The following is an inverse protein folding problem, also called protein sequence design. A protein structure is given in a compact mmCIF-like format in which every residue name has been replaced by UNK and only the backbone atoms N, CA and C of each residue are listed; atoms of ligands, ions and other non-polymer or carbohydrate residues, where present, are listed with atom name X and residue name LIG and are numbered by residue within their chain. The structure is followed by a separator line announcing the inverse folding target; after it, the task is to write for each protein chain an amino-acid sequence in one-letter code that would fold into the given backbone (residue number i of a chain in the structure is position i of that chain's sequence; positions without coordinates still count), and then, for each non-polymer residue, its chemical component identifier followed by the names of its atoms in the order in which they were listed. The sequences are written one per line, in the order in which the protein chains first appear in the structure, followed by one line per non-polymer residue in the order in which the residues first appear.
data_IF_611053423076
#
_entry.id   IF_611053423076
#
_cell.length_a   1.000
_cell.length_b   1.000
_cell.length_c   1.000
_cell.angle_alpha   90.00
_cell.angle_beta   90.00
_cell.angle_gamma   90.00
#
_symmetry.space_group_name_H-M   'P 1'
#
loop_
_entity.id
_entity.type
_entity.pdbx_description
1 polymer ?
#
# COMPACT_ATOMS: atom_id res chain seq x y z
N UNK A 1 -33.96 -11.09 -8.80
CA UNK A 1 -34.46 -10.83 -10.17
C UNK A 1 -33.63 -10.48 -11.08
N UNK A 2 -33.02 -10.59 -12.50
CA UNK A 2 -31.89 -10.53 -13.00
C UNK A 2 -32.02 -8.67 -13.11
N UNK A 3 -31.14 -7.93 -12.73
CA UNK A 3 -31.19 -6.56 -13.11
C UNK A 3 -31.03 -6.27 -14.38
N UNK A 4 -31.93 -5.67 -15.23
CA UNK A 4 -32.22 -5.33 -16.33
C UNK A 4 -31.08 -3.97 -16.53
N UNK A 5 -29.84 -4.75 -17.02
CA UNK A 5 -28.84 -3.35 -17.36
C UNK A 5 -29.33 -2.43 -17.99
N UNK A 6 -28.89 -0.87 -17.74
CA UNK A 6 -28.99 0.32 -18.31
C UNK A 6 -28.61 -0.04 -20.00
N UNK A 7 -29.57 0.53 -20.75
CA UNK A 7 -29.37 1.03 -22.46
C UNK A 7 -27.81 1.44 -22.77
N UNK A 8 -27.11 2.39 -21.70
CA UNK A 8 -25.66 2.62 -22.03
C UNK A 8 -24.84 1.49 -21.40
N UNK A 9 -25.22 0.60 -20.30
CA UNK A 9 -24.57 -0.45 -19.88
C UNK A 9 -24.22 -1.36 -21.01
N UNK A 10 -25.28 -1.60 -21.74
CA UNK A 10 -25.67 -2.75 -23.02
C UNK A 10 -24.67 -2.43 -24.42
N UNK A 11 -24.58 -0.62 -24.73
CA UNK A 11 -23.54 -0.25 -25.38
C UNK A 11 -22.32 -0.14 -24.76
N UNK A 12 -21.86 -0.38 -23.98
CA UNK A 12 -20.45 -0.37 -23.03
C UNK A 12 -20.21 -1.37 -23.36
N UNK A 13 -20.89 -2.82 -22.83
CA UNK A 13 -20.59 -3.73 -23.10
C UNK A 13 -20.38 -4.67 -24.78
N UNK A 14 -21.10 -3.85 -25.69
CA UNK A 14 -21.17 -4.23 -27.06
C UNK A 14 -19.55 -3.88 -27.88
N UNK A 15 -19.06 -3.24 -26.79
CA UNK A 15 -17.91 -2.18 -27.61
C UNK A 15 -16.49 -3.44 -27.58
N UNK A 16 -15.99 -3.54 -29.37
CA UNK A 16 -15.01 -4.40 -29.52
C UNK A 16 -13.74 -4.31 -28.86
N UNK A 17 -13.36 -3.29 -28.40
CA UNK A 17 -11.95 -3.49 -27.61
C UNK A 17 -12.26 -2.94 -26.11
N UNK A 18 -11.77 -3.74 -25.23
CA UNK A 18 -11.44 -3.40 -23.76
C UNK A 18 -10.61 -2.58 -23.39
N UNK A 19 -10.55 -1.30 -23.05
CA UNK A 19 -8.99 -0.95 -22.64
C UNK A 19 -8.38 -1.33 -21.51
N UNK A 20 -7.09 -1.05 -21.14
CA UNK A 20 -6.22 -1.40 -20.39
C UNK A 20 -7.28 -1.05 -18.77
N UNK A 21 -7.65 -0.49 -18.29
CA UNK A 21 -8.60 -0.01 -17.06
C UNK A 21 -9.77 -1.27 -17.04
N UNK A 22 -10.41 -1.25 -17.93
CA UNK A 22 -11.58 -2.44 -17.93
C UNK A 22 -11.17 -3.67 -17.56
N UNK A 23 -9.57 -4.46 -18.55
CA UNK A 23 -9.09 -4.92 -17.76
C UNK A 23 -8.44 -5.32 -16.50
N UNK A 24 -8.00 -4.44 -16.03
CA UNK A 24 -7.16 -4.12 -14.50
C UNK A 24 -8.30 -4.30 -13.49
N UNK A 25 -9.65 -3.49 -13.83
CA UNK A 25 -10.83 -3.46 -12.79
C UNK A 25 -11.59 -5.33 -13.08
N UNK A 26 -11.60 -5.42 -14.17
CA UNK A 26 -12.40 -6.72 -14.48
C UNK A 26 -11.31 -7.80 -13.06
N UNK A 27 -9.92 -7.93 -13.54
CA UNK A 27 -9.24 -8.73 -12.70
C UNK A 27 -9.08 -8.52 -11.11
N UNK A 28 -9.16 -7.04 -10.78
CA UNK A 28 -9.70 -6.73 -9.18
C UNK A 28 -10.97 -7.36 -9.00
N UNK A 29 -11.35 -7.38 -9.97
CA UNK A 29 -12.93 -8.05 -9.67
C UNK A 29 -13.10 -9.25 -8.88
N UNK A 30 -12.13 -10.09 -9.17
CA UNK A 30 -11.66 -11.61 -8.91
C UNK A 30 -10.84 -11.63 -7.84
N UNK A 31 -10.09 -10.85 -7.48
CA UNK A 31 -9.01 -10.88 -6.76
C UNK A 31 -8.94 -10.57 -5.47
N UNK A 32 -9.71 -9.05 -5.34
CA UNK A 32 -10.14 -8.60 -4.52
C UNK A 32 -11.34 -9.15 -3.41
N UNK A 33 -10.60 -9.58 -1.98
CA UNK A 33 -11.57 -10.41 -1.43
C UNK A 33 -12.81 -9.90 -0.64
N UNK A 34 -13.78 -9.57 -1.66
CA UNK A 34 -15.03 -8.61 -1.43
C UNK A 34 -15.50 -9.28 -0.06
N UNK A 35 -15.99 -10.56 0.23
CA UNK A 35 -17.03 -11.16 1.37
C UNK A 35 -16.15 -10.74 2.75
N UNK A 36 -14.88 -11.03 2.85
CA UNK A 36 -14.31 -10.90 3.81
C UNK A 36 -14.11 -9.31 4.21
N UNK A 37 -13.46 -8.45 3.36
CA UNK A 37 -12.93 -7.26 3.52
C UNK A 37 -14.44 -6.57 4.07
N UNK A 38 -15.63 -6.83 3.73
CA UNK A 38 -16.71 -6.17 4.02
C UNK A 38 -17.42 -6.36 5.35
N UNK A 39 -17.27 -8.16 5.80
CA UNK A 39 -17.38 -9.02 6.85
C UNK A 39 -16.55 -8.08 8.07
N UNK A 40 -15.44 -7.99 7.58
CA UNK A 40 -14.29 -6.97 8.87
C UNK A 40 -15.16 -5.67 8.97
N UNK A 41 -15.17 -5.09 8.29
CA UNK A 41 -16.05 -3.45 8.30
C UNK A 41 -17.51 -3.58 8.76
N UNK A 42 -18.19 -4.27 8.62
CA UNK A 42 -19.75 -4.37 8.69
C UNK A 42 -19.98 -4.43 9.88
N UNK A 43 -19.56 -4.44 11.63
CA UNK A 43 -19.79 -4.08 12.59
C UNK A 43 -19.68 -3.12 12.99
N UNK A 44 -19.02 -1.80 12.52
CA UNK A 44 -18.76 -0.94 12.99
C UNK A 44 -19.45 0.28 11.94
N UNK A 45 -20.05 -0.37 10.51
CA UNK A 45 -20.63 0.75 9.58
C UNK A 45 -22.32 1.58 10.02
N UNK A 46 -21.95 1.86 10.15
CA UNK A 46 -23.70 2.96 10.24
C UNK A 46 -24.84 2.26 9.10
N UNK A 47 -25.54 2.03 10.40
CA UNK A 47 -27.10 1.52 10.10
C UNK A 47 -28.30 2.21 9.26
N UNK A 48 -27.93 3.77 9.62
CA UNK A 48 -28.82 4.53 8.70
C UNK A 48 -30.50 4.29 9.83
N UNK A 49 -30.36 3.94 11.18
CA UNK A 49 -31.50 4.51 12.06
C UNK A 49 -32.02 5.47 11.91
N UNK A 50 -31.57 6.56 11.70
CA UNK A 50 -32.37 8.16 11.44
C UNK A 50 -31.58 8.77 10.16
N UNK A 51 -32.01 9.53 9.44
CA UNK A 51 -32.26 9.93 8.34
C UNK A 51 -31.96 9.22 7.08
N UNK A 52 -31.38 9.74 6.11
CA UNK A 52 -30.97 9.16 4.53
C UNK A 52 -29.75 8.33 5.12
N UNK A 53 -30.16 6.81 4.72
CA UNK A 53 -29.38 5.73 4.54
C UNK A 53 -28.34 5.98 4.46
N UNK A 54 -27.42 5.21 4.73
CA UNK A 54 -26.17 4.86 4.19
C UNK A 54 -25.76 4.35 3.00
N UNK A 55 -24.63 4.63 2.41
CA UNK A 55 -24.68 3.85 0.48
C UNK A 55 -24.31 2.53 1.32
N UNK A 56 -24.49 1.44 0.45
CA UNK A 56 -23.99 0.24 0.35
C UNK A 56 -22.45 0.22 0.83
N UNK A 57 -22.07 -0.79 2.06
CA UNK A 57 -20.36 -0.26 2.02
C UNK A 57 -19.92 -0.78 1.44
N UNK A 58 -20.44 -1.98 0.69
CA UNK A 58 -18.80 -2.66 -0.09
C UNK A 58 -18.73 -1.66 -1.53
N UNK A 59 -20.24 -0.95 -1.92
CA UNK A 59 -19.90 0.11 -2.90
C UNK A 59 -19.24 1.42 -2.29
N UNK A 60 -19.04 1.88 -1.00
CA UNK A 60 -18.20 2.91 -0.69
C UNK A 60 -16.59 1.93 -0.13
N UNK A 61 -16.15 0.71 -0.18
CA UNK A 61 -15.21 -0.06 -0.69
C UNK A 61 -14.43 0.26 -1.64
N UNK A 62 -15.28 -0.28 -3.02
CA UNK A 62 -14.88 -0.03 -4.38
C UNK A 62 -14.80 0.81 -4.75
N UNK A 63 -15.39 2.26 -4.68
CA UNK A 63 -14.93 3.74 -4.46
C UNK A 63 -13.88 4.46 -3.90
N UNK A 64 -13.44 3.74 -2.42
CA UNK A 64 -11.97 4.07 -1.98
C UNK A 64 -10.94 3.26 -2.46
N UNK A 65 -11.12 1.85 -3.19
CA UNK A 65 -9.98 1.16 -3.73
C UNK A 65 -9.80 1.98 -5.55
N UNK A 66 -10.85 2.70 -6.11
CA UNK A 66 -10.56 3.29 -7.04
C UNK A 66 -9.89 4.63 -6.67
N UNK A 67 -10.15 4.99 -6.06
CA UNK A 67 -9.31 6.52 -5.28
C UNK A 67 -7.45 5.91 -4.99
N UNK A 68 -7.04 4.65 -5.05
CA UNK A 68 -6.24 4.29 -4.30
C UNK A 68 -5.40 3.85 -5.84
N UNK A 69 -6.35 3.42 -6.15
CA UNK A 69 -5.30 3.24 -7.65
C UNK A 69 -5.13 3.65 -8.76
N UNK A 70 -5.90 4.77 -8.60
CA UNK A 70 -6.03 5.95 -9.78
C UNK A 70 -5.32 7.62 -9.02
N UNK A 71 -5.26 6.99 -7.90
CA UNK A 71 -4.98 8.64 -7.41
C UNK A 71 -6.05 9.82 -7.44
N UNK A 72 -7.32 9.73 -7.17
CA UNK A 72 -8.38 10.38 -6.94
C UNK A 72 -8.54 11.05 -6.16
N UNK A 73 -8.50 12.66 -5.80
CA UNK A 73 -8.76 13.08 -5.01
C UNK A 73 -10.39 13.13 -4.76
N UNK A 74 -11.21 13.42 -3.93
CA UNK A 74 -12.65 13.06 -2.94
C UNK A 74 -13.64 13.78 -4.47
N UNK A 75 -13.27 15.31 -4.98
CA UNK A 75 -13.87 15.33 -5.74
C UNK A 75 -13.79 15.13 -7.42
N UNK A 76 -12.56 14.38 -7.40
CA UNK A 76 -12.42 13.93 -8.59
C UNK A 76 -12.53 12.73 -8.88
N UNK A 77 -12.70 11.91 -7.52
CA UNK A 77 -13.51 10.66 -7.75
C UNK A 77 -15.02 10.84 -8.23
N UNK A 78 -15.67 11.88 -7.51
CA UNK A 78 -17.21 12.15 -7.77
C UNK A 78 -17.31 11.92 -9.09
N UNK A 79 -16.19 13.12 -10.15
CA UNK A 79 -16.73 13.33 -11.41
C UNK A 79 -15.93 12.21 -12.27
N UNK A 80 -15.15 11.27 -11.77
CA UNK A 80 -15.04 10.18 -12.53
C UNK A 80 -16.13 8.91 -12.31
N UNK A 81 -16.89 9.26 -11.33
CA UNK A 81 -17.89 8.25 -11.59
C UNK A 81 -18.88 8.44 -12.02
N UNK A 82 -19.37 9.81 -12.94
CA UNK A 82 -20.20 10.21 -13.84
C UNK A 82 -19.49 10.07 -15.43
N UNK A 83 -18.48 9.99 -15.17
CA UNK A 83 -17.50 10.14 -16.72
C UNK A 83 -17.44 8.79 -16.92
N UNK A 84 -17.00 7.64 -16.07
CA UNK A 84 -16.17 6.76 -16.67
C UNK A 84 -17.20 5.59 -16.03
N UNK A 85 -17.52 4.96 -17.77
CA UNK A 85 -18.42 3.82 -17.66
C UNK A 85 -17.59 2.59 -16.89
N UNK A 86 -16.45 2.29 -17.39
CA UNK A 86 -15.79 1.66 -16.22
C UNK A 86 -15.40 1.53 -14.61
N UNK A 87 -15.41 2.58 -14.53
CA UNK A 87 -15.39 2.71 -12.65
C UNK A 87 -16.46 2.32 -12.12
N UNK A 88 -17.71 3.45 -12.49
CA UNK A 88 -19.34 2.93 -12.37
C UNK A 88 -19.66 1.74 -12.27
N UNK A 89 -19.25 1.21 -13.58
CA UNK A 89 -19.57 -0.12 -13.35
C UNK A 89 -18.70 -1.31 -12.28
N UNK A 90 -17.36 -0.70 -12.02
CA UNK A 90 -16.32 -1.48 -10.78
C UNK A 90 -17.52 -0.91 -9.85
N UNK A 91 -17.79 0.39 -9.29
CA UNK A 91 -18.69 0.76 -7.86
C UNK A 91 -20.07 0.06 -8.37
N UNK A 92 -20.45 -0.73 -8.93
CA UNK A 92 -21.65 -1.55 -9.02
C UNK A 92 -23.40 -0.16 -9.16
N UNK A 93 -22.53 0.70 -9.50
CA UNK A 93 -23.44 2.32 -9.41
C UNK A 93 -24.07 2.24 -11.08
N UNK A 94 -25.75 2.20 -11.16
CA UNK A 94 -26.05 2.09 -12.16
C UNK A 94 -26.93 4.03 -12.36
N UNK A 95 -26.50 4.93 -13.08
CA UNK A 95 -27.32 6.24 -12.95
C UNK A 95 -28.86 6.41 -13.13
N UNK A 96 -29.42 4.98 -14.26
CA UNK A 96 -30.66 5.35 -14.17
C UNK A 96 -31.52 5.07 -12.77
N UNK A 97 -31.11 4.16 -11.82
CA UNK A 97 -31.65 4.25 -10.85
C UNK A 97 -30.96 4.30 -9.23
N UNK A 98 -29.11 4.79 -8.94
CA UNK A 98 -28.78 4.85 -7.97
C UNK A 98 -27.94 6.28 -8.04
N UNK A 99 -28.11 6.70 -7.12
CA UNK A 99 -27.19 8.06 -6.27
C UNK A 99 -25.69 7.77 -6.85
N UNK A 100 -25.22 8.52 -6.87
CA UNK A 100 -23.66 8.70 -7.13
C UNK A 100 -22.95 9.46 -5.57
N UNK A 101 -22.18 8.63 -5.04
CA UNK A 101 -21.96 9.50 -3.90
C UNK A 101 -20.93 11.01 -4.11
N UNK A 102 -21.22 11.17 -3.45
CA UNK A 102 -20.74 13.30 -3.68
C UNK A 102 -19.03 12.96 -2.82
N UNK A 103 -18.45 14.08 -2.89
CA UNK A 103 -17.32 14.74 -2.33
C UNK A 103 -17.46 14.21 -1.00
N UNK A 104 -18.67 14.80 -0.34
CA UNK A 104 -18.37 14.53 1.30
C UNK A 104 -18.67 13.16 1.39
N UNK A 105 -19.17 12.82 0.63
CA UNK A 105 -20.07 10.85 1.09
C UNK A 105 -18.52 10.26 1.36
N UNK A 106 -17.34 10.66 0.20
CA UNK A 106 -16.57 9.61 0.19
C UNK A 106 -15.32 10.50 0.75
N UNK A 107 -14.97 11.59 1.48
CA UNK A 107 -14.59 11.97 2.57
C UNK A 107 -14.65 11.36 3.71
N UNK A 108 -16.22 11.39 4.36
CA UNK A 108 -17.08 11.03 5.38
C UNK A 108 -16.33 9.41 5.21
N UNK A 109 -16.20 8.96 4.34
CA UNK A 109 -16.46 7.27 4.73
C UNK A 109 -15.00 7.16 4.50
N UNK A 110 -13.85 7.77 4.25
CA UNK A 110 -12.54 7.88 4.58
C UNK A 110 -11.91 8.09 6.28
N UNK A 111 -12.81 9.23 6.43
CA UNK A 111 -12.17 9.45 7.89
C UNK A 111 -13.30 8.61 8.49
N UNK A 112 -14.58 7.67 7.98
CA UNK A 112 -14.37 6.79 9.24
C UNK A 112 -13.74 5.27 9.02
N UNK A 113 -13.09 5.31 8.06
CA UNK A 113 -12.09 4.27 7.97
C UNK A 113 -10.76 4.22 9.15
N UNK A 114 -10.24 6.19 9.01
CA UNK A 114 -9.55 6.14 9.88
C UNK A 114 -9.32 6.49 11.70
N UNK A 115 -10.77 6.44 12.11
CA UNK A 115 -11.16 6.90 13.18
C UNK A 115 -11.51 5.45 13.80
N UNK A 116 -11.97 4.75 13.13
CA UNK A 116 -11.82 2.87 13.11
C UNK A 116 -10.65 2.22 13.04
N UNK A 117 -9.69 2.98 12.52
CA UNK A 117 -8.05 2.08 12.13
C UNK A 117 -8.45 1.30 11.13
N UNK A 118 -9.20 0.82 10.32
CA UNK A 118 -9.66 0.07 9.58
C UNK A 118 -8.82 -0.34 8.42
N UNK A 119 -8.29 1.08 8.03
CA UNK A 119 -6.95 1.09 6.72
C UNK A 119 -5.61 -0.39 7.05
N UNK A 120 -5.36 -0.08 8.40
CA UNK A 120 -4.93 -1.37 8.95
C UNK A 120 -5.18 -2.71 9.15
N UNK A 121 -6.62 -2.90 9.41
CA UNK A 121 -7.56 -3.85 9.28
C UNK A 121 -7.81 -4.89 7.90
N UNK A 122 -8.01 -3.68 6.75
CA UNK A 122 -7.87 -4.33 5.68
C UNK A 122 -6.95 -4.84 5.05
N UNK A 123 -5.56 -4.39 5.70
CA UNK A 123 -4.29 -4.89 5.25
C UNK A 123 -4.31 -6.03 5.51
N UNK A 124 -4.34 -6.48 7.31
CA UNK A 124 -4.44 -7.49 7.66
C UNK A 124 -4.95 -8.92 7.55
N UNK A 125 -6.57 -8.04 6.83
CA UNK A 125 -7.12 -9.39 6.54
C UNK A 125 -6.77 -9.84 4.53
N UNK A 126 -6.05 -8.89 4.12
CA UNK A 126 -5.68 -9.53 2.63
C UNK A 126 -4.19 -10.21 3.08
N UNK A 127 -3.60 -9.68 3.99
CA UNK A 127 -2.48 -10.98 4.52
C UNK A 127 -2.88 -12.03 4.69
N UNK A 128 -3.75 -12.46 5.94
CA UNK A 128 -4.08 -13.21 6.41
C UNK A 128 -4.75 -13.94 5.30
N UNK A 129 -5.59 -13.89 4.10
CA UNK A 129 -5.61 -14.47 2.80
C UNK A 129 -4.54 -15.38 2.37
N UNK A 130 -3.60 -14.17 2.34
CA UNK A 130 -2.48 -14.74 1.31
C UNK A 130 -1.56 -15.50 2.11
N UNK A 131 -1.38 -15.84 3.44
CA UNK A 131 -1.22 -16.97 4.31
C UNK A 131 -2.04 -18.13 4.17
N UNK A 132 -3.31 -18.00 4.21
CA UNK A 132 -3.87 -18.90 3.97
C UNK A 132 -3.97 -19.42 2.68
N UNK A 133 -3.12 -19.14 1.77
CA UNK A 133 -2.92 -19.09 -0.19
C UNK A 133 -1.66 -20.33 -0.37
N UNK A 134 -0.97 -19.90 1.06
CA UNK A 134 0.57 -19.98 0.96
C UNK A 134 1.19 -19.19 -0.05
N UNK A 135 0.67 -18.05 -0.32
CA UNK A 135 1.49 -17.17 -1.35
C UNK A 135 2.14 -16.25 -0.16
N UNK A 136 1.72 -16.08 0.95
CA UNK A 136 3.20 -15.06 2.03
C UNK A 136 3.71 -16.17 3.09
N UNK A 137 4.93 -16.44 3.16
CA UNK A 137 5.77 -17.61 3.47
C UNK A 137 6.25 -17.33 5.21
N UNK A 138 6.81 -15.76 5.08
CA UNK A 138 6.94 -14.97 6.15
C UNK A 138 8.65 -16.09 6.90
N UNK A 139 9.16 -16.44 6.29
CA UNK A 139 10.58 -17.21 6.60
C UNK A 139 11.87 -16.13 6.46
N UNK A 140 11.77 -15.29 5.83
CA UNK A 140 12.79 -13.99 5.57
C UNK A 140 12.46 -12.49 5.48
N UNK A 141 12.48 -12.08 6.07
CA UNK A 141 12.11 -10.55 5.94
C UNK A 141 13.66 -9.49 5.32
N UNK A 142 12.82 -8.98 4.18
CA UNK A 142 14.07 -7.84 3.54
C UNK A 142 13.04 -6.19 4.33
N UNK A 143 13.53 -5.87 5.25
CA UNK A 143 13.36 -4.25 5.13
C UNK A 143 13.83 -2.47 4.42
N UNK A 144 13.50 -2.19 4.01
CA UNK A 144 13.61 -1.07 3.96
C UNK A 144 12.78 0.12 3.61
N UNK A 145 13.10 1.29 3.53
CA UNK A 145 12.10 2.19 3.22
C UNK A 145 12.07 3.30 2.16
N UNK A 146 10.93 3.88 2.36
CA UNK A 146 11.37 5.20 0.82
C UNK A 146 10.50 6.49 1.67
N UNK A 147 11.02 7.86 1.05
CA UNK A 147 10.46 9.03 1.18
C UNK A 147 9.48 9.43 0.60
N UNK A 148 8.22 9.92 1.03
CA UNK A 148 7.00 10.25 0.16
C UNK A 148 6.96 11.49 0.74
N UNK A 149 7.02 12.19 -0.55
CA UNK A 149 7.37 14.16 -0.78
C UNK A 149 6.03 14.41 0.30
N UNK A 150 6.05 15.50 1.15
CA UNK A 150 4.99 16.15 1.86
C UNK A 150 4.84 17.73 1.04
N UNK A 151 3.37 18.69 0.87
CA UNK A 151 3.52 19.70 0.48
C UNK A 151 4.59 20.51 1.38
N UNK A 152 5.60 21.49 0.56
CA UNK A 152 6.33 22.28 1.23
C UNK A 152 5.92 23.58 1.49
N UNK A 153 4.88 23.69 0.35
CA UNK A 153 4.41 25.31 0.55
C UNK A 153 3.46 25.42 1.92
N UNK A 154 3.97 26.96 2.06
CA UNK A 154 3.29 27.81 3.40
C UNK A 154 1.99 28.79 2.88
N UNK A 155 1.48 28.49 1.94
CA UNK A 155 0.36 29.13 1.26
C UNK A 155 -0.77 28.40 1.63
N UNK A 156 -1.23 27.89 2.71
CA UNK A 156 -2.25 27.80 3.36
C UNK A 156 -2.87 28.79 4.64
N UNK A 157 -4.28 28.77 5.24
CA UNK A 157 -4.51 29.18 6.05
C UNK A 157 -3.75 29.17 7.00
N UNK A 158 -2.98 28.47 7.80
CA UNK A 158 -2.21 28.41 8.74
C UNK A 158 -0.85 29.41 8.12
N UNK A 159 -0.45 29.36 7.47
CA UNK A 159 1.28 29.56 6.99
C UNK A 159 2.11 29.07 7.23
N UNK A 160 1.72 27.56 7.71
CA UNK A 160 2.80 26.75 7.90
C UNK A 160 2.74 25.08 7.58
N UNK A 161 3.56 25.10 7.43
CA UNK A 161 3.94 23.21 6.79
C UNK A 161 3.53 22.19 7.94
N UNK A 162 3.31 20.92 7.47
CA UNK A 162 2.68 19.88 7.72
C UNK A 162 3.80 20.19 9.03
N UNK A 163 3.30 20.02 10.81
CA UNK A 163 4.30 19.68 11.74
C UNK A 163 5.06 18.35 12.11
N UNK A 164 3.93 17.51 11.70
CA UNK A 164 4.44 16.16 11.81
C UNK A 164 5.41 15.41 10.48
N UNK A 165 5.80 16.23 9.51
CA UNK A 165 6.63 16.33 8.59
C UNK A 165 8.14 16.76 8.58
N UNK A 166 8.88 16.40 8.13
CA UNK A 166 10.17 16.82 8.63
C UNK A 166 11.30 16.72 7.75
N UNK A 167 12.39 17.13 7.26
CA UNK A 167 13.60 17.36 6.22
C UNK A 167 14.26 15.76 6.20
N UNK A 168 14.69 15.28 5.14
CA UNK A 168 15.74 14.24 5.29
C UNK A 168 16.61 14.57 3.76
N UNK A 169 17.69 14.18 3.91
CA UNK A 169 19.01 14.43 3.18
C UNK A 169 19.39 12.90 2.30
N UNK A 170 19.03 12.79 0.67
CA UNK A 170 19.03 11.88 0.39
C UNK A 170 19.90 12.38 -0.87
N UNK A 171 21.35 11.32 -0.64
CA UNK A 171 22.26 11.95 -1.52
C UNK A 171 22.57 13.78 -1.51
N UNK A 172 22.51 14.19 -2.61
CA UNK A 172 22.68 15.91 -2.47
C UNK A 172 21.48 16.38 -2.06
N UNK A 173 20.01 15.72 -2.36
CA UNK A 173 18.63 16.44 -2.41
C UNK A 173 18.46 16.68 -0.99
N UNK A 174 17.60 17.25 -0.50
CA UNK A 174 16.65 17.68 0.90
C UNK A 174 15.26 17.20 0.40
N UNK A 175 14.30 16.29 0.69
CA UNK A 175 13.17 15.76 1.01
C UNK A 175 12.70 16.40 1.97
N UNK A 176 11.40 16.75 2.47
CA UNK A 176 10.23 17.09 3.10
C UNK A 176 9.33 15.93 3.10
N UNK A 177 8.32 16.08 4.02
CA UNK A 177 7.78 14.64 3.94
C UNK A 177 7.84 13.91 5.30
N UNK A 178 7.43 12.24 5.05
CA UNK A 178 7.69 11.32 5.20
C UNK A 178 8.40 10.30 5.10
N UNK A 179 8.36 9.24 5.82
CA UNK A 179 8.60 7.72 5.54
C UNK A 179 8.40 6.56 5.35
N UNK A 180 7.94 5.97 4.65
CA UNK A 180 6.99 4.60 4.31
C UNK A 180 8.35 3.30 4.91
N UNK A 181 8.48 3.15 5.98
CA UNK A 181 9.15 1.54 6.09
C UNK A 181 8.13 0.20 6.07
N UNK A 182 8.72 -0.72 5.17
CA UNK A 182 7.94 -1.80 5.34
C UNK A 182 9.14 -3.12 5.51
N UNK A 183 8.57 -4.07 6.20
CA UNK A 183 8.52 -5.72 6.05
C UNK A 183 8.13 -6.76 4.94
N UNK A 184 8.88 -6.98 3.90
CA UNK A 184 8.80 -7.64 2.82
C UNK A 184 9.14 -8.94 3.05
N UNK A 185 8.27 -10.00 2.75
CA UNK A 185 8.57 -11.31 2.58
C UNK A 185 9.70 -11.95 1.39
N UNK A 186 11.35 -12.34 1.56
CA UNK A 186 11.93 -12.40 0.99
C UNK A 186 11.53 -13.44 -0.34
N UNK A 187 10.55 -14.50 0.14
CA UNK A 187 10.17 -15.73 -1.27
C UNK A 187 9.49 -14.74 -2.38
N UNK A 188 8.32 -14.29 -1.82
CA UNK A 188 6.88 -13.76 -2.39
C UNK A 188 7.06 -12.66 -2.76
N UNK A 189 8.08 -11.44 -2.43
CA UNK A 189 7.85 -9.77 -2.46
C UNK A 189 6.57 -9.02 -2.09
N UNK A 190 6.21 -10.02 -1.30
CA UNK A 190 4.85 -9.05 -0.45
C UNK A 190 5.41 -8.60 0.68
N UNK A 191 4.34 -7.59 0.38
CA UNK A 191 4.64 -6.39 2.15
C UNK A 191 3.67 -7.01 3.30
N UNK A 192 4.60 -7.43 4.23
CA UNK A 192 3.87 -7.67 5.79
C UNK A 192 4.08 -7.03 6.96
N UNK A 193 4.47 -5.69 6.62
CA UNK A 193 4.19 -4.88 7.54
C UNK A 193 4.93 -3.39 7.17
N UNK A 194 4.43 -2.59 7.43
CA UNK A 194 4.04 -1.27 7.22
C UNK A 194 3.82 -0.07 8.61
N UNK A 195 5.14 0.61 8.26
CA UNK A 195 5.49 1.74 9.28
C UNK A 195 5.45 2.98 8.76
N UNK A 196 4.58 4.30 9.13
CA UNK A 196 4.58 5.30 8.69
C UNK A 196 5.55 6.20 9.30
N UNK A 197 6.55 6.89 8.96
CA UNK A 197 7.21 7.84 10.20
C UNK A 197 7.58 9.32 9.77
N UNK A 198 8.02 10.18 10.47
CA UNK A 198 8.64 11.87 9.69
C UNK A 198 9.77 11.42 8.99
N UNK A 199 10.28 12.01 8.11
CA UNK A 199 11.03 11.38 7.00
C UNK A 199 12.57 11.45 8.11
N UNK A 200 13.06 12.24 9.20
CA UNK A 200 14.31 12.62 9.72
C UNK A 200 14.55 10.92 10.81
N UNK A 201 13.59 10.34 11.32
CA UNK A 201 14.04 9.07 11.71
C UNK A 201 14.39 8.37 10.72
N UNK A 202 15.37 7.89 11.36
CA UNK A 202 16.57 6.34 11.24
C UNK A 202 16.24 5.45 11.04
N UNK A 203 16.14 4.44 9.46
CA UNK A 203 15.75 3.47 8.78
C UNK A 203 15.94 2.28 10.28
N UNK A 204 16.74 2.40 10.89
CA UNK A 204 17.49 1.18 11.81
C UNK A 204 16.50 1.23 13.01
N UNK A 205 16.06 2.26 12.95
CA UNK A 205 15.19 2.67 14.20
C UNK A 205 14.03 1.61 14.66
N UNK A 206 13.62 1.32 13.30
CA UNK A 206 12.10 0.90 12.66
C UNK A 206 12.33 -0.69 12.73
N UNK A 207 13.73 -0.70 12.58
CA UNK A 207 13.79 -2.83 12.20
C UNK A 207 12.97 -3.63 12.80
N UNK A 208 12.52 -3.95 14.36
CA UNK A 208 12.03 -4.01 14.92
C UNK A 208 10.65 -4.13 15.10
N UNK A 209 9.82 -3.08 14.17
CA UNK A 209 8.49 -2.73 14.04
C UNK A 209 7.60 -3.52 12.83
N UNK A 210 9.30 -3.50 11.86
CA UNK A 210 8.95 -4.10 10.44
C UNK A 210 9.02 -6.00 10.75
N UNK A 211 9.71 -6.21 11.66
CA UNK A 211 10.18 -7.96 11.33
C UNK A 211 8.78 -8.08 12.51
N UNK A 212 8.04 -9.23 11.69
CA UNK A 212 6.96 -10.10 12.49
C UNK A 212 7.18 -11.22 13.88
N UNK A 213 8.75 -11.86 14.06
CA UNK A 213 8.90 -12.17 15.29
C UNK A 213 9.64 -13.72 14.43
N UNK A 214 9.19 -14.48 13.43
CA UNK A 214 9.50 -15.42 12.87
C UNK A 214 10.12 -15.74 12.16
N UNK A 215 11.50 -14.74 11.52
CA UNK A 215 12.08 -14.69 10.36
C UNK A 215 13.69 -15.54 10.68
N UNK A 216 13.90 -16.22 9.75
CA UNK A 216 15.25 -17.08 9.90
C UNK A 216 16.24 -15.83 9.80
N UNK A 217 15.65 -15.43 8.46
CA UNK A 217 17.01 -14.60 7.40
C UNK A 217 16.42 -12.66 7.78
N UNK A 218 17.34 -11.86 8.01
CA UNK A 218 16.54 -10.24 7.84
C UNK A 218 17.91 -9.61 7.08
N UNK A 219 17.26 -9.07 5.60
CA UNK A 219 17.78 -8.19 4.40
C UNK A 219 17.79 -6.69 4.81
N UNK A 220 18.80 -6.31 4.71
CA UNK A 220 18.37 -4.47 4.70
C UNK A 220 19.86 -3.56 4.20
N UNK A 221 19.59 -2.50 3.55
CA UNK A 221 20.61 -1.82 3.31
C UNK A 221 21.64 -1.35 4.22
N UNK A 222 23.01 -1.01 3.99
CA UNK A 222 23.37 0.36 4.92
C UNK A 222 22.98 0.98 6.18
N UNK A 223 21.89 1.65 5.44
CA UNK A 223 20.86 2.16 6.45
C UNK A 223 20.64 1.53 8.00
N UNK A 224 20.58 0.19 7.75
CA UNK A 224 20.22 -0.85 8.75
C UNK A 224 21.79 -1.23 9.47
N UNK A 225 22.67 -0.40 9.19
CA UNK A 225 23.91 -1.19 9.93
C UNK A 225 23.52 -1.21 11.10
N UNK A 226 24.10 -2.34 12.27
CA UNK A 226 23.43 -2.02 13.53
C UNK A 226 22.27 -1.94 14.37
N UNK A 227 21.44 -2.92 13.20
CA UNK A 227 20.23 -3.45 13.62
C UNK A 227 20.58 -4.60 14.71
N UNK A 228 21.66 -5.54 14.47
CA UNK A 228 21.66 -6.64 15.54
C UNK A 228 22.04 -6.22 16.71
N UNK A 229 22.59 -5.14 17.05
CA UNK A 229 23.50 -4.74 18.15
C UNK A 229 22.03 -3.84 19.40
N UNK A 230 21.02 -3.72 18.56
CA UNK A 230 19.83 -3.03 19.35
C UNK A 230 19.51 -3.79 20.52
N UNK A 231 19.08 -3.18 21.59
CA UNK A 231 18.46 -3.92 22.73
C UNK A 231 17.31 -4.51 22.60
N UNK A 232 15.93 -4.19 21.52
CA UNK A 232 14.95 -4.69 21.43
C UNK A 232 14.94 -5.83 20.50
N UNK A 233 16.49 -6.15 19.74
CA UNK A 233 16.54 -6.82 18.89
C UNK A 233 17.69 -8.21 19.21
N UNK A 234 18.26 -7.73 20.48
CA UNK A 234 19.65 -8.29 21.10
C UNK A 234 19.13 -9.83 20.92
N UNK A 235 17.88 -10.44 21.61
CA UNK A 235 17.72 -11.59 21.59
C UNK A 235 17.25 -12.25 20.79
N UNK A 236 17.08 -11.81 19.74
CA UNK A 236 16.66 -12.52 18.33
C UNK A 236 17.64 -13.43 17.85
N UNK A 237 17.07 -14.42 17.52
CA UNK A 237 18.44 -15.48 16.86
C UNK A 237 17.37 -15.88 15.21
N UNK A 238 18.28 -14.55 14.41
CA UNK A 238 18.29 -14.60 12.81
C UNK A 238 19.25 -14.10 12.57
N UNK A 239 20.05 -14.74 11.19
CA UNK A 239 20.90 -14.22 10.61
C UNK A 239 20.45 -12.97 10.10
N UNK A 240 21.84 -11.63 10.05
CA UNK A 240 21.57 -10.65 9.91
C UNK A 240 22.35 -10.48 8.87
N UNK A 241 21.38 -10.19 7.23
CA UNK A 241 22.18 -9.84 5.80
C UNK A 241 22.36 -8.44 5.74
N UNK A 242 22.97 -7.18 6.56
CA UNK A 242 22.79 -6.09 5.85
C UNK A 242 23.74 -5.25 5.26
N UNK A 243 23.89 -4.86 4.05
CA UNK A 243 24.61 -4.32 3.03
C UNK A 243 25.89 -3.43 3.67
N UNK A 244 27.01 -4.12 3.22
CA UNK A 244 28.26 -3.48 3.78
C UNK A 244 28.16 -1.74 3.09
N UNK A 245 28.62 -0.44 3.74
CA UNK A 245 28.76 0.52 3.03
C UNK A 245 29.56 0.40 1.54
N UNK A 246 29.37 0.85 0.27
CA UNK A 246 31.00 0.95 -0.69
C UNK A 246 32.31 1.47 -0.42
N UNK A 247 32.35 2.64 0.73
CA UNK A 247 33.10 2.73 0.91
C UNK A 247 34.39 2.22 1.74
N UNK A 248 33.42 1.26 2.85
CA UNK A 248 34.15 0.34 3.22
C UNK A 248 35.06 -0.83 2.74
N UNK A 249 34.12 -1.43 1.56
CA UNK A 249 34.26 -2.54 0.56
C UNK A 249 35.96 -1.71 -0.19
N UNK A 250 35.12 -0.55 -0.69
CA UNK A 250 36.42 -0.30 -1.78
C UNK A 250 37.87 -0.18 -0.89
N UNK A 251 37.83 0.17 0.42
CA UNK A 251 38.55 0.41 1.42
C UNK A 251 39.36 -0.83 1.64
N UNK A 252 39.21 -2.31 1.50
CA UNK A 252 39.53 -3.69 1.75
C UNK A 252 40.86 -3.76 1.01
N UNK A 253 41.32 -4.46 1.68
CA UNK A 253 42.72 -5.22 0.99
C UNK A 253 42.10 -5.84 -0.52
N UNK A 254 42.83 -6.28 -1.55
CA UNK A 254 42.39 -6.56 -2.93
C UNK A 254 41.72 -8.39 -2.65
N UNK A 255 42.09 -8.78 -1.35
CA UNK A 255 42.33 -10.35 -1.72
C UNK A 255 40.68 -10.66 -0.84
N UNK A 256 40.44 -9.40 0.00
CA UNK A 256 39.19 -9.12 0.52
C UNK A 256 37.91 -8.99 0.29
N UNK A 257 38.22 -7.95 -1.01
CA UNK A 257 37.53 -7.14 -1.66
C UNK A 257 36.94 -7.92 -2.73
N UNK A 258 38.16 -8.99 -3.33
CA UNK A 258 37.72 -10.00 -4.22
C UNK A 258 36.95 -10.90 -3.76
N UNK A 259 36.32 -11.16 -2.44
CA UNK A 259 35.53 -12.14 -1.56
C UNK A 259 34.32 -11.22 -1.09
N UNK A 260 34.33 -10.38 -0.95
CA UNK A 260 33.08 -9.31 -0.32
C UNK A 260 31.86 -8.83 -1.28
N UNK A 261 32.54 -8.53 -2.85
CA UNK A 261 31.93 -8.16 -4.26
C UNK A 261 31.18 -8.92 -4.53
N UNK A 262 31.38 -10.06 -4.60
CA UNK A 262 30.07 -11.47 -4.81
C UNK A 262 29.11 -11.87 -4.08
N UNK A 263 29.70 -11.32 -2.73
CA UNK A 263 28.67 -11.80 -1.43
C UNK A 263 27.52 -10.78 -1.44
N UNK A 264 27.96 -9.29 -1.36
CA UNK A 264 27.20 -7.95 -1.72
C UNK A 264 26.42 -8.33 -2.96
N UNK A 265 26.78 -8.32 -4.11
CA UNK A 265 26.12 -8.76 -5.37
C UNK A 265 25.03 -9.93 -5.30
N UNK A 266 25.48 -10.91 -4.45
CA UNK A 266 24.15 -12.01 -4.27
C UNK A 266 22.80 -11.20 -3.31
N UNK A 267 23.69 -10.64 -2.15
CA UNK A 267 22.40 -9.99 -1.13
C UNK A 267 21.70 -8.70 -1.76
N UNK A 268 22.31 -8.00 -3.03
CA UNK A 268 21.58 -6.81 -3.56
C UNK A 268 20.75 -7.68 -4.55
N UNK A 269 20.66 -8.52 -4.77
CA UNK A 269 19.95 -9.09 -5.53
C UNK A 269 18.39 -9.77 -4.51
N UNK A 270 19.00 -10.12 -3.65
CA UNK A 270 17.83 -10.63 -2.84
C UNK A 270 17.10 -9.49 -2.45
N UNK A 271 17.64 -8.00 -2.05
CA UNK A 271 17.04 -6.68 -1.20
C UNK A 271 16.40 -6.26 -2.72
N UNK A 272 16.80 -6.25 -3.94
CA UNK A 272 15.62 -5.80 -5.42
C UNK A 272 14.03 -6.09 -5.44
N UNK A 273 13.82 -6.92 -4.61
CA UNK A 273 12.31 -7.69 -4.63
C UNK A 273 11.77 -6.55 -4.05
N UNK A 274 12.37 -5.69 -2.66
CA UNK A 274 11.73 -4.35 -1.86
C UNK A 274 11.38 -3.29 -2.91
N UNK A 275 11.79 -3.51 -4.07
CA UNK A 275 12.01 -2.16 -5.19
C UNK A 275 10.26 -2.43 -5.69
N UNK A 276 9.95 -3.42 -5.74
CA UNK A 276 8.53 -4.02 -6.83
C UNK A 276 7.27 -3.32 -5.91
N UNK A 277 6.56 -3.56 -4.67
CA UNK A 277 5.72 -3.02 -3.94
C UNK A 277 5.96 -1.58 -3.97
N UNK A 278 7.07 -0.50 -3.83
CA UNK A 278 7.26 0.63 -4.02
C UNK A 278 6.93 1.13 -5.17
N UNK A 279 7.60 0.51 -6.27
CA UNK A 279 7.41 1.18 -7.40
C UNK A 279 5.87 1.14 -7.95
N UNK A 280 5.01 0.08 -7.40
CA UNK A 280 3.49 -0.73 -7.38
C UNK A 280 2.92 0.46 -6.90
N UNK A 281 2.96 1.13 -5.28
CA UNK A 281 2.64 2.43 -4.45
C UNK A 281 2.77 3.70 -5.99
N UNK A 282 4.17 3.82 -5.81
CA UNK A 282 4.82 5.14 -6.30
C UNK A 282 4.17 5.26 -7.81
N UNK A 283 4.41 4.43 -8.80
CA UNK A 283 4.25 4.42 -10.37
C UNK A 283 3.07 3.99 -10.79
N UNK A 284 2.73 3.11 -10.04
CA UNK A 284 1.36 2.73 -10.79
C UNK A 284 0.18 3.10 -10.28
N UNK A 285 0.23 3.16 -8.99
CA UNK A 285 -0.85 4.13 -7.97
C UNK A 285 -0.73 5.29 -7.99
N UNK A 286 0.27 6.07 -8.59
CA UNK A 286 0.70 7.48 -8.64
C UNK A 286 0.89 8.17 -7.48
N UNK A 287 1.34 7.39 -6.22
CA UNK A 287 1.35 7.46 -4.98
C UNK A 287 2.94 8.20 -4.62
N UNK A 288 3.19 9.32 -5.23
CA UNK A 288 4.89 10.11 -4.83
C UNK A 288 4.30 10.77 -4.02
N UNK A 289 3.32 11.44 -3.64
CA UNK A 289 3.36 13.05 -2.65
C UNK A 289 1.87 12.65 -1.82
N UNK A 290 1.98 12.76 -0.62
CA UNK A 290 1.09 12.76 0.39
C UNK A 290 -0.06 13.66 0.37
N UNK A 291 -1.11 12.71 0.56
CA UNK A 291 -2.59 14.30 0.12
C UNK A 291 -2.96 14.31 1.32
N UNK A 292 -2.40 14.08 2.80
CA UNK A 292 -3.12 14.51 3.78
C UNK A 292 -2.57 14.83 4.62
N UNK A 293 -2.97 15.72 5.68
CA UNK A 293 -1.70 16.24 7.01
C UNK A 293 -1.92 15.19 7.75
N UNK A 294 -0.70 15.14 8.27
CA UNK A 294 -0.43 14.52 9.69
C UNK A 294 -0.27 12.51 9.53
N UNK A 295 1.01 12.13 9.95
CA UNK A 295 1.54 10.83 10.24
C UNK A 295 0.19 9.64 10.35
N UNK A 296 -0.41 9.95 10.74
CA UNK A 296 -1.70 9.17 11.25
C UNK A 296 -2.57 8.72 9.71
N UNK A 297 -3.01 9.54 9.30
CA UNK A 297 -3.59 9.37 7.85
C UNK A 297 -3.15 8.98 6.95
N UNK A 298 -1.67 9.67 6.86
CA UNK A 298 -1.09 8.80 5.26
C UNK A 298 -0.37 7.74 6.21
N UNK A 299 -0.55 7.07 7.01
CA UNK A 299 -0.05 5.69 7.61
C UNK A 299 -1.51 4.88 6.97
N UNK A 300 -2.22 5.54 7.42
CA UNK A 300 -3.69 4.38 7.22
C UNK A 300 -3.93 4.39 5.97
N UNK A 301 -3.54 5.54 4.84
CA UNK A 301 -3.68 5.42 3.82
C UNK A 301 -2.31 4.69 3.22
N UNK A 302 -1.02 4.32 3.44
CA UNK A 302 -0.55 3.37 3.22
C UNK A 302 -0.58 1.92 3.32
N UNK A 303 -1.68 1.70 4.33
CA UNK A 303 -1.90 0.53 4.56
C UNK A 303 -3.01 -0.15 3.56
N UNK A 304 -3.50 0.66 3.39
CA UNK A 304 -4.54 0.33 1.75
C UNK A 304 -3.60 0.04 0.95
N UNK A 305 -2.84 1.25 0.62
CA UNK A 305 -1.68 0.91 -0.47
C UNK A 305 -0.97 0.01 -1.24
N UNK A 306 -0.35 -0.96 0.28
CA UNK A 306 0.21 -1.61 0.11
C UNK A 306 -0.76 -3.14 0.15
N UNK A 307 -1.84 -3.49 0.78
CA UNK A 307 -2.83 -4.00 0.84
C UNK A 307 -3.11 -4.23 -0.65
N UNK A 308 -3.46 -3.58 -1.12
CA UNK A 308 -3.81 -3.34 -3.12
C UNK A 308 -2.35 -3.84 -3.39
N UNK A 309 -1.49 -3.42 -3.43
CA UNK A 309 -0.28 -3.70 -3.92
C UNK A 309 0.17 -5.18 -3.98
N UNK A 310 0.02 -6.06 -2.99
CA UNK A 310 -0.09 -7.32 -2.67
C UNK A 310 -0.92 -7.84 -3.59
N UNK A 311 -2.19 -7.53 -3.52
CA UNK A 311 -2.93 -8.16 -4.02
C UNK A 311 -2.45 -8.14 -5.66
N UNK A 312 -2.22 -7.29 -6.49
CA UNK A 312 -1.96 -7.19 -7.79
C UNK A 312 -0.09 -7.72 -7.88
N UNK A 313 0.41 -7.45 -7.23
CA UNK A 313 1.52 -8.51 -7.33
C UNK A 313 1.40 -10.49 -7.08
N UNK A 314 0.47 -10.82 -7.00
CA UNK A 314 0.09 -12.19 -6.96
C UNK A 314 -1.61 -12.39 -7.89
N UNK A 315 -2.11 -11.83 -8.05
CA UNK A 315 -2.81 -11.34 -8.84
C UNK A 315 -3.01 -13.17 -9.79
N UNK A 316 -1.80 -13.19 -10.77
CA UNK A 316 -1.93 -14.17 -11.46
C UNK A 316 -1.94 -15.15 -10.51
N UNK A 317 -1.37 -15.78 -9.81
CA UNK A 317 -1.40 -16.83 -8.92
C UNK A 317 -3.21 -16.82 -8.50
N UNK A 318 -3.76 -15.91 -7.93
CA UNK A 318 -4.72 -15.90 -7.12
C UNK A 318 -6.11 -16.27 -8.35
N UNK A 319 -5.77 -15.63 -9.47
CA UNK A 319 -6.91 -15.98 -10.85
C UNK A 319 -6.26 -17.49 -11.14
N UNK A 320 -5.46 -17.81 -11.41
CA UNK A 320 -4.83 -19.08 -11.22
C UNK A 320 -5.26 -20.24 -10.28
N UNK A 321 -6.18 -20.19 -9.00
CA UNK A 321 -6.33 -20.97 -8.10
C UNK A 321 -7.96 -20.02 -7.72
N UNK A 322 -8.69 -19.93 -8.67
CA UNK A 322 -10.23 -19.91 -8.20
C UNK A 322 -11.11 -20.55 -7.69
N UNK A 323 -11.19 -20.32 -6.47
CA UNK A 323 -11.94 -20.93 -5.79
C UNK A 323 -11.58 -22.19 -4.50
N UNK A 324 -10.63 -22.11 -3.98
CA UNK A 324 -10.75 -22.92 -2.78
C UNK A 324 -11.25 -22.27 -1.23
#
# INVERSE_FOLDING_TARGET
MPQQGSFSQAEYASKKKQTRRDKFLAEMEQVVPWPRLVARLAPLYPKGERGRPPFPLERMLRVHFLQQWYALADPAMEEALYDSQAMRGFAGIDLAVDAVPDETTILNFRHWLERHNLAKGLFDEVSALLEERGLLMRQGTIVDATIIAAPSSTKNKEKARDPEMHQTKKGNQWHFGMKAHIGVDVASGLVHTVVGTAANEADVTQTAALLHGEEEDVFGDAGYTGADKRPELADRDVSWNIAIKRSIIRDLPKALRDLAEPVERALAQVRAVVEHPFHIVKNRFHHQKLRYRGLKKNTAQLHTLFALANLVIVKKALLAQPGR
#
